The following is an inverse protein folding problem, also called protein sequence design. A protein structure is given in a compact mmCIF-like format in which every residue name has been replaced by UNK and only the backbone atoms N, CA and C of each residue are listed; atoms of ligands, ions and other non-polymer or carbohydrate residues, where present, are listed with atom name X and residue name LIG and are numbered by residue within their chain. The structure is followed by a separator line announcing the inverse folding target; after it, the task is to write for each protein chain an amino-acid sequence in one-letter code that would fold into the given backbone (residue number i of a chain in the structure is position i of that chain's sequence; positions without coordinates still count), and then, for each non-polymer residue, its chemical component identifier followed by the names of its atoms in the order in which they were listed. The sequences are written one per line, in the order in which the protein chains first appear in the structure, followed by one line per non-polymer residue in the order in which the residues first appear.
data_IF_404400630772
#
_entry.id   IF_404400630772
#
_cell.length_a   1.000
_cell.length_b   1.000
_cell.length_c   1.000
_cell.angle_alpha   90.00
_cell.angle_beta   90.00
_cell.angle_gamma   90.00
#
_symmetry.space_group_name_H-M   'P 1'
#
loop_
_entity.id
_entity.type
_entity.pdbx_description
1 polymer ?
#
# COMPACT_ATOMS: atom_id res chain seq x y z
N UNK A 1 -12.44 -8.54 -2.11
CA UNK A 1 -11.13 -7.70 -2.26
C UNK A 1 -11.50 -6.93 -4.05
N UNK A 2 -12.22 -7.17 -4.79
CA UNK A 2 -12.02 -6.55 -5.94
C UNK A 2 -13.06 -5.35 -5.86
N UNK A 3 -14.62 -5.48 -5.22
CA UNK A 3 -15.16 -4.46 -4.72
C UNK A 3 -14.24 -2.89 -3.94
N UNK A 4 -13.17 -3.42 -3.51
CA UNK A 4 -12.47 -2.25 -2.87
C UNK A 4 -11.74 -1.18 -3.86
N UNK A 5 -11.30 -2.00 -4.31
CA UNK A 5 -10.60 -0.93 -5.28
C UNK A 5 -11.25 -0.64 -6.38
N UNK A 6 -12.86 -1.24 -7.18
CA UNK A 6 -13.73 -0.92 -7.61
C UNK A 6 -14.46 0.54 -7.16
N UNK A 7 -14.60 0.45 -5.67
CA UNK A 7 -15.19 1.71 -4.90
C UNK A 7 -14.17 3.07 -4.60
N UNK A 8 -12.96 2.89 -4.62
CA UNK A 8 -11.87 3.45 -5.21
C UNK A 8 -11.97 3.70 -6.37
N UNK A 9 -12.70 4.10 -7.44
CA UNK A 9 -12.71 4.09 -8.79
C UNK A 9 -10.97 3.81 -9.40
N UNK A 10 -10.78 2.31 -8.56
CA UNK A 10 -9.54 1.82 -9.96
C UNK A 10 -10.23 1.06 -10.29
N UNK A 11 -9.51 0.95 -11.59
CA UNK A 11 -9.42 -0.27 -12.62
C UNK A 11 -8.41 -1.55 -12.41
N UNK A 12 -8.95 -2.60 -12.13
CA UNK A 12 -7.90 -3.70 -11.49
C UNK A 12 -7.19 -4.35 -12.91
N UNK A 13 -6.11 -3.81 -13.25
CA UNK A 13 -5.69 -4.94 -14.48
C UNK A 13 -5.21 -6.02 -14.10
N UNK A 14 -4.21 -6.19 -13.22
CA UNK A 14 -4.09 -7.75 -12.73
C UNK A 14 -3.93 -7.86 -11.25
N UNK A 15 -4.30 -8.97 -10.88
CA UNK A 15 -3.30 -9.66 -9.69
C UNK A 15 -1.97 -10.12 -9.45
N UNK A 16 -1.56 -9.87 -8.74
CA UNK A 16 -0.24 -10.27 -9.28
C UNK A 16 0.68 -10.88 -7.37
N UNK A 17 -0.47 -11.12 -6.78
CA UNK A 17 -0.02 -12.53 -5.70
C UNK A 17 -0.76 -11.51 -3.86
N UNK A 18 0.17 -12.77 -3.21
CA UNK A 18 -0.50 -12.91 -2.03
C UNK A 18 0.47 -13.16 -0.91
N UNK A 19 0.84 -13.09 0.08
CA UNK A 19 1.79 -12.80 1.11
C UNK A 19 0.92 -12.68 2.90
N UNK A 20 1.71 -13.68 3.44
CA UNK A 20 1.24 -13.27 4.51
C UNK A 20 2.47 -12.48 5.38
N UNK A 21 2.62 -11.40 6.44
CA UNK A 21 3.42 -11.09 6.69
C UNK A 21 2.99 -10.46 8.25
N UNK A 22 3.90 -10.79 9.59
CA UNK A 22 4.04 -10.37 10.51
C UNK A 22 4.89 -9.15 11.09
N UNK A 23 4.48 -8.37 11.82
CA UNK A 23 5.35 -7.12 12.02
C UNK A 23 5.72 -7.21 13.69
N UNK A 24 6.84 -7.41 13.91
CA UNK A 24 7.43 -6.57 15.59
C UNK A 24 7.19 -5.29 15.27
N UNK A 25 7.69 -4.60 16.64
CA UNK A 25 7.76 -3.34 17.11
C UNK A 25 9.40 -2.51 16.64
N UNK A 26 10.21 -3.64 16.72
CA UNK A 26 11.80 -3.75 16.22
C UNK A 26 11.42 -3.20 14.67
N UNK A 27 10.55 -4.24 13.58
CA UNK A 27 10.38 -3.70 12.20
C UNK A 27 9.82 -2.52 12.18
N UNK A 28 8.84 -1.99 12.66
CA UNK A 28 8.53 -0.49 12.13
C UNK A 28 9.70 0.52 12.51
N UNK A 29 10.63 -0.08 12.85
CA UNK A 29 11.69 1.20 13.11
C UNK A 29 12.46 0.81 11.87
N UNK A 30 12.20 -0.59 10.74
CA UNK A 30 13.21 -0.70 9.96
C UNK A 30 12.86 -0.64 8.62
N UNK A 31 12.98 0.02 7.58
CA UNK A 31 12.56 0.07 5.70
C UNK A 31 12.79 -1.44 5.39
N UNK A 32 11.23 -2.03 4.55
CA UNK A 32 10.35 -1.22 4.15
C UNK A 32 9.49 -1.43 4.96
N UNK A 33 8.98 -1.35 6.32
CA UNK A 33 8.03 -1.23 7.13
C UNK A 33 7.76 -0.13 8.12
N UNK A 34 8.35 0.19 8.20
CA UNK A 34 8.52 1.95 8.76
C UNK A 34 7.92 2.54 7.61
N UNK A 35 8.18 2.82 6.57
CA UNK A 35 7.29 3.75 5.50
C UNK A 35 6.05 3.16 5.33
N UNK A 36 6.25 1.50 4.96
CA UNK A 36 4.57 1.14 4.96
C UNK A 36 3.50 1.79 5.89
N UNK A 37 4.08 1.43 7.20
CA UNK A 37 3.42 2.13 8.10
C UNK A 37 2.91 3.62 8.55
N UNK A 38 3.49 4.63 7.76
CA UNK A 38 3.82 5.67 8.21
C UNK A 38 2.79 6.75 7.01
N UNK A 39 2.46 5.85 6.24
CA UNK A 39 1.39 6.17 5.05
C UNK A 39 -0.30 5.57 5.38
N UNK A 40 -0.32 5.23 6.60
CA UNK A 40 -1.42 4.31 7.03
C UNK A 40 -1.79 4.92 7.70
N UNK A 41 -3.35 5.52 8.20
CA UNK A 41 -4.13 6.55 8.64
C UNK A 41 -4.40 5.73 10.23
N UNK A 42 -4.00 4.60 10.46
CA UNK A 42 -4.12 3.74 11.74
C UNK A 42 -2.62 3.76 12.26
N UNK A 43 -3.00 3.76 13.43
CA UNK A 43 -2.14 3.02 14.49
C UNK A 43 -1.39 1.14 14.51
N UNK A 44 -0.25 0.72 13.86
CA UNK A 44 0.62 -0.25 13.85
C UNK A 44 -0.03 -1.18 14.80
N UNK A 45 0.12 -0.60 16.15
CA UNK A 45 -0.19 -1.28 17.26
C UNK A 45 -0.95 -2.36 17.53
N UNK A 46 -2.20 -2.32 17.58
CA UNK A 46 -3.07 -2.83 17.25
C UNK A 46 -2.78 -4.16 17.05
N UNK A 47 -1.74 -4.19 15.55
CA UNK A 47 -1.84 -5.15 14.51
C UNK A 47 -0.24 -6.23 14.67
N UNK A 48 0.56 -5.55 15.95
CA UNK A 48 1.64 -6.27 16.16
C UNK A 48 1.33 -7.70 16.49
N UNK A 49 2.93 -8.52 16.03
CA UNK A 49 2.39 -10.02 16.40
C UNK A 49 1.25 -10.50 15.56
N UNK A 50 0.42 -10.16 14.89
CA UNK A 50 -0.75 -10.47 14.17
C UNK A 50 -0.19 -10.95 12.40
N UNK A 51 -0.54 -11.78 12.09
CA UNK A 51 -0.39 -12.47 10.56
C UNK A 51 -1.10 -11.34 9.94
N UNK A 52 -0.42 -10.44 9.32
CA UNK A 52 -1.33 -9.60 8.09
C UNK A 52 -1.29 -10.31 6.36
N UNK A 53 -2.17 -10.68 5.98
CA UNK A 53 -2.76 -11.17 4.63
C UNK A 53 -2.07 -9.43 3.62
N UNK A 54 -1.14 -9.71 2.64
CA UNK A 54 -0.96 -8.62 2.09
C UNK A 54 -1.25 -9.13 0.66
N UNK A 55 -2.05 -8.24 -0.15
CA UNK A 55 -2.30 -8.47 -1.63
C UNK A 55 -2.28 -7.95 -2.44
N UNK A 56 -1.69 -8.13 -3.55
CA UNK A 56 -0.97 -6.64 -4.38
C UNK A 56 -1.54 -7.20 -5.74
N UNK A 57 -2.32 -6.00 -6.36
CA UNK A 57 -2.48 -5.96 -7.39
C UNK A 57 -1.80 -4.64 -8.55
N UNK A 58 -1.96 -5.02 -9.79
CA UNK A 58 -1.76 -3.41 -10.87
C UNK A 58 -3.11 -3.31 -10.89
N UNK A 59 -3.50 -1.61 -11.24
CA UNK A 59 -4.64 -1.00 -11.00
C UNK A 59 -3.75 0.09 -12.46
N UNK A 60 -4.98 0.94 -12.90
CA UNK A 60 -4.91 2.09 -13.11
C UNK A 60 -6.38 3.19 -12.42
N UNK A 61 -6.12 4.64 -12.71
CA UNK A 61 -7.37 5.08 -12.42
C UNK A 61 -6.42 5.84 -11.26
N UNK A 62 -5.57 5.53 -10.51
CA UNK A 62 -5.13 5.68 -9.59
C UNK A 62 -4.38 7.18 -9.58
N UNK A 63 -4.40 8.08 -8.47
CA UNK A 63 -3.78 9.29 -8.03
C UNK A 63 -2.53 9.56 -8.61
N UNK A 64 -1.51 8.59 -8.52
CA UNK A 64 -0.48 8.61 -9.14
C UNK A 64 -0.43 8.47 -10.51
N UNK A 65 -1.23 8.09 -11.08
CA UNK A 65 -1.09 8.10 -12.55
C UNK A 65 -0.86 9.43 -13.74
N UNK A 66 -1.32 10.71 -12.45
CA UNK A 66 -1.43 11.46 -13.51
C UNK A 66 0.12 12.33 -12.96
N UNK A 67 1.00 11.78 -11.98
CA UNK A 67 2.43 12.27 -11.57
C UNK A 67 3.35 11.46 -12.39
N UNK A 68 3.01 9.55 -12.92
CA UNK A 68 3.92 8.86 -12.54
C UNK A 68 3.40 7.95 -14.39
N UNK A 69 3.59 8.67 -15.71
CA UNK A 69 3.14 8.46 -16.95
C UNK A 69 3.27 6.92 -17.45
N UNK A 70 4.03 5.94 -16.90
CA UNK A 70 4.08 4.41 -16.85
C UNK A 70 3.00 3.78 -16.79
N UNK A 71 1.74 4.60 -16.35
CA UNK A 71 0.15 4.23 -16.46
C UNK A 71 0.38 2.90 -15.49
N UNK A 72 0.52 2.32 -14.99
CA UNK A 72 0.98 1.14 -13.46
C UNK A 72 1.41 1.80 -12.05
N UNK A 73 0.24 1.33 -11.63
CA UNK A 73 0.70 2.21 -10.20
C UNK A 73 0.35 0.12 -9.34
N UNK A 74 1.70 -0.40 -8.51
CA UNK A 74 1.53 -1.37 -7.49
C UNK A 74 0.45 -0.82 -6.65
N UNK A 75 -0.21 -1.91 -5.86
CA UNK A 75 -1.04 -1.60 -4.97
C UNK A 75 -0.76 -2.84 -3.90
N UNK A 76 -0.87 -2.73 -2.59
CA UNK A 76 -0.62 -3.87 -1.72
C UNK A 76 -1.31 -3.59 -0.56
N UNK A 77 -2.74 -3.85 -0.85
CA UNK A 77 -3.93 -4.46 0.13
C UNK A 77 -3.37 -4.76 1.62
N UNK A 78 -3.31 -4.20 2.71
CA UNK A 78 -2.71 -4.80 3.74
C UNK A 78 -4.55 -5.81 4.54
N UNK A 79 -4.47 -6.39 5.03
CA UNK A 79 -5.93 -7.21 5.83
C UNK A 79 -5.26 -7.95 7.01
N UNK A 80 -6.32 -7.99 8.14
CA UNK A 80 -6.40 -8.29 8.61
C UNK A 80 -8.09 -9.20 9.11
N UNK A 81 -8.11 -10.37 9.66
CA UNK A 81 -9.41 -11.13 9.89
C UNK A 81 -10.58 -10.07 8.82
N UNK A 82 -10.09 -11.04 7.70
CA UNK A 82 -10.72 -10.19 6.19
C UNK A 82 -11.43 -8.71 5.89
N UNK A 83 -10.51 -7.88 7.00
CA UNK A 83 -11.30 -6.68 6.79
C UNK A 83 -9.95 -5.78 6.23
N UNK A 84 -10.12 -4.73 5.71
CA UNK A 84 -8.98 -4.01 5.16
C UNK A 84 -8.65 -2.62 6.00
N UNK A 85 -7.27 -3.11 6.71
CA UNK A 85 -6.48 -2.26 7.55
C UNK A 85 -5.58 -1.05 7.05
N UNK A 86 -5.74 -0.85 5.74
CA UNK A 86 -4.96 -0.32 5.18
C UNK A 86 -4.28 -0.84 3.59
N UNK A 87 -3.27 -0.06 2.86
CA UNK A 87 -2.28 -0.84 2.12
C UNK A 87 -1.40 0.83 1.68
N UNK A 88 -0.52 0.27 0.60
CA UNK A 88 0.29 0.79 -0.05
C UNK A 88 0.00 0.87 -1.51
N UNK A 89 0.60 2.02 -1.89
CA UNK A 89 0.52 2.24 -3.71
C UNK A 89 2.48 2.42 -3.68
N UNK A 90 2.79 2.13 -5.19
CA UNK A 90 4.16 2.39 -5.19
C UNK A 90 3.77 2.54 -7.04
N UNK A 91 4.62 3.72 -7.96
CA UNK A 91 4.27 3.67 -9.20
C UNK A 91 5.22 2.24 -9.29
N UNK A 92 4.89 2.08 -10.92
CA UNK A 92 6.04 0.73 -11.61
C UNK A 92 6.71 1.70 -12.13
N UNK A 93 8.04 0.61 -12.20
CA UNK A 93 8.94 1.23 -13.33
C UNK A 93 9.38 -0.25 -13.59
N UNK A 94 9.79 -0.20 -15.14
CA UNK A 94 10.82 -1.43 -15.68
C UNK A 94 12.00 -0.97 -15.39
N UNK A 95 12.50 -0.16 -15.04
CA UNK A 95 14.14 0.02 -14.90
C UNK A 95 14.54 0.09 -12.83
N UNK A 96 13.16 -0.29 -12.16
CA UNK A 96 13.75 -0.04 -10.89
C UNK A 96 13.94 1.44 -10.36
N UNK A 97 14.02 2.41 -10.99
CA UNK A 97 14.45 3.29 -11.22
C UNK A 97 13.82 4.48 -10.38
N UNK A 98 12.90 4.26 -9.57
CA UNK A 98 12.38 5.01 -9.04
C UNK A 98 12.35 4.74 -7.35
N UNK A 99 13.08 5.69 -7.11
CA UNK A 99 13.63 6.24 -5.90
C UNK A 99 12.15 7.00 -4.70
N UNK A 100 12.27 6.60 -3.50
CA UNK A 100 11.10 6.81 -2.91
C UNK A 100 10.46 6.01 -1.88
N UNK A 101 9.75 6.67 -0.95
CA UNK A 101 8.88 5.50 0.24
C UNK A 101 7.65 5.08 -0.67
N UNK A 102 6.87 4.27 -0.16
CA UNK A 102 5.18 4.01 -0.24
C UNK A 102 4.79 4.72 0.26
N UNK A 103 3.74 5.00 -1.21
CA UNK A 103 2.00 5.97 -0.85
C UNK A 103 1.29 5.32 0.14
N UNK A 104 -0.24 6.20 0.53
CA UNK A 104 -1.33 5.26 0.68
C UNK A 104 -1.91 4.51 -0.06
N UNK A 105 -2.92 4.24 -0.25
CA UNK A 105 -4.36 3.76 -1.33
C UNK A 105 -4.53 4.38 -1.81
N UNK A 106 -4.65 6.03 -1.14
CA UNK A 106 -5.55 7.24 -1.99
C UNK A 106 -4.03 8.18 -2.43
N UNK A 107 -2.85 7.26 -2.57
CA UNK A 107 -1.55 8.16 -3.55
C UNK A 107 -1.33 9.07 -2.24
N UNK A 108 -1.15 9.17 -1.02
CA UNK A 108 -0.92 9.97 -0.48
C UNK A 108 0.28 9.63 0.36
N UNK A 109 1.68 10.89 0.67
CA UNK A 109 2.57 10.62 1.42
C UNK A 109 2.69 10.49 2.88
N UNK A 110 3.25 10.02 3.71
CA UNK A 110 3.29 10.24 5.37
C UNK A 110 3.40 11.78 5.60
N UNK A 111 4.05 12.50 5.27
CA UNK A 111 3.68 13.92 5.46
C UNK A 111 2.36 14.20 5.52
N UNK A 112 1.40 13.67 4.32
CA UNK A 112 0.29 14.26 3.74
C UNK A 112 -0.99 13.74 5.10
N UNK A 113 -0.27 12.54 5.26
CA UNK A 113 -1.39 11.63 6.44
C UNK A 113 -0.89 12.52 7.40
N UNK A 114 0.40 12.75 8.42
CA UNK A 114 0.71 13.35 9.71
C UNK A 114 0.28 14.57 9.83
N UNK A 115 0.30 15.72 8.79
CA UNK A 115 -0.36 17.23 8.59
C UNK A 115 -1.77 17.19 9.32
N UNK A 116 -2.87 16.06 9.64
CA UNK A 116 -4.20 16.16 10.03
C UNK A 116 -4.65 16.49 11.56
#
# INVERSE_FOLDING_TARGET
MQRILEDKGYDELSYEGERTRTYTISDLTKLPAKQDWAVQSIEPEPYLNKEIHLVRFFVKGHPLDNEFQEGKISVTVMMWNREVIGGTSFPYSKHNDMLGGSYSLDGKTSEEIQSK
#
